data_IF_027974710716
#
_entry.id   IF_027974710716
#
_cell.length_a   1.000
_cell.length_b   1.000
_cell.length_c   1.000
_cell.angle_alpha   90.00
_cell.angle_beta   90.00
_cell.angle_gamma   90.00
#
_symmetry.space_group_name_H-M   'P 1'
#
loop_
_entity.id
_entity.type
_entity.pdbx_description
1 polymer ?
#
# COMPACT_ATOMS: atom_id res chain seq x y z
N UNK A 1 5.97 0.64 27.66
CA UNK A 1 6.93 1.09 27.02
C UNK A 1 7.09 2.27 25.91
N UNK A 2 6.39 3.24 25.91
CA UNK A 2 6.15 4.19 25.50
C UNK A 2 7.65 4.54 24.24
N UNK A 3 7.31 4.46 23.16
CA UNK A 3 8.11 5.01 21.68
C UNK A 3 7.40 6.64 21.73
N UNK A 4 8.62 7.60 22.46
CA UNK A 4 8.11 8.93 22.01
C UNK A 4 8.99 9.36 21.33
N UNK A 5 7.98 9.78 20.16
CA UNK A 5 8.17 10.28 18.66
C UNK A 5 8.21 11.54 18.62
N UNK A 6 9.47 12.65 19.15
CA UNK A 6 9.04 14.09 18.90
C UNK A 6 8.69 14.67 17.81
N UNK A 7 8.19 14.90 17.36
CA UNK A 7 7.55 16.24 16.23
C UNK A 7 6.22 16.60 16.28
N UNK A 8 6.77 18.16 16.29
CA UNK A 8 5.77 19.03 17.20
C UNK A 8 3.86 19.25 17.02
N UNK A 9 3.42 18.15 17.19
CA UNK A 9 2.09 18.08 17.79
C UNK A 9 2.22 17.01 18.87
N UNK A 10 2.04 16.97 20.33
CA UNK A 10 1.79 15.94 20.74
C UNK A 10 0.78 14.58 20.50
N UNK A 11 0.71 13.63 19.95
CA UNK A 11 -0.01 12.93 19.38
C UNK A 11 0.34 12.05 20.44
N UNK A 12 -0.98 11.55 21.40
CA UNK A 12 -1.22 10.92 21.90
C UNK A 12 -1.94 9.73 21.73
N UNK A 13 -0.41 8.96 20.43
CA UNK A 13 -0.97 7.52 19.97
C UNK A 13 -1.09 6.70 20.95
N UNK A 14 -2.74 6.11 21.41
CA UNK A 14 -3.12 4.89 21.55
C UNK A 14 -2.45 3.78 20.60
N UNK A 15 -1.71 2.99 20.66
CA UNK A 15 -0.48 1.98 20.76
C UNK A 15 -1.98 0.94 20.53
N UNK A 16 -2.92 0.86 21.13
CA UNK A 16 -3.80 -0.39 20.94
C UNK A 16 -4.53 -0.51 19.58
N UNK A 17 -4.82 0.59 18.74
CA UNK A 17 -5.72 1.34 18.02
C UNK A 17 -4.96 1.60 16.56
N UNK A 18 -3.82 1.13 16.43
CA UNK A 18 -2.95 1.76 15.55
C UNK A 18 -2.84 0.46 13.89
N UNK A 19 -2.74 1.02 13.09
CA UNK A 19 -2.78 -0.05 11.47
C UNK A 19 -1.53 0.54 10.92
N UNK A 20 -0.80 -0.15 10.50
CA UNK A 20 0.47 -0.07 8.97
C UNK A 20 -0.43 -0.21 7.61
N UNK A 21 -0.35 0.80 6.89
CA UNK A 21 -0.60 0.78 5.56
C UNK A 21 0.83 0.83 4.40
N UNK A 22 0.67 0.03 3.57
CA UNK A 22 2.06 0.03 2.66
C UNK A 22 0.98 0.31 1.22
N UNK A 23 1.13 0.81 0.66
CA UNK A 23 0.77 1.48 -0.55
C UNK A 23 1.46 1.83 -1.86
N UNK A 24 1.20 1.04 -2.92
CA UNK A 24 1.58 0.73 -3.85
C UNK A 24 2.97 0.54 -4.30
N UNK A 25 2.92 -0.56 -3.69
CA UNK A 25 4.72 -0.92 -3.17
C UNK A 25 4.73 -2.04 -4.56
N UNK A 26 4.37 -2.37 -5.27
CA UNK A 26 4.45 -3.23 -6.66
C UNK A 26 5.47 -3.29 -7.02
N UNK A 27 5.94 -4.44 -7.54
CA UNK A 27 7.12 -4.73 -8.91
C UNK A 27 7.10 -3.10 -10.03
N UNK A 28 6.25 -2.93 -10.43
CA UNK A 28 5.93 -1.88 -11.68
C UNK A 28 5.74 -0.34 -11.14
N UNK A 29 6.35 -0.22 -9.68
CA UNK A 29 6.63 1.66 -9.34
C UNK A 29 7.73 1.41 -8.81
N UNK A 30 7.83 0.05 -8.18
CA UNK A 30 9.35 0.34 -7.02
C UNK A 30 10.44 -0.12 -7.97
N UNK A 31 10.72 -0.93 -8.70
CA UNK A 31 11.80 -1.34 -9.53
C UNK A 31 12.44 0.12 -10.25
N UNK A 32 13.96 0.19 -10.38
CA UNK A 32 14.62 1.16 -11.10
C UNK A 32 14.79 0.91 -12.81
N UNK A 33 14.24 -0.28 -12.98
CA UNK A 33 14.46 -0.93 -14.36
C UNK A 33 12.86 -0.76 -14.99
N UNK A 34 11.73 -0.54 -13.93
CA UNK A 34 10.56 -0.72 -14.16
C UNK A 34 9.96 0.81 -15.27
N UNK A 35 9.22 0.28 -16.52
CA UNK A 35 8.84 1.93 -17.43
C UNK A 35 7.98 2.33 -15.95
N UNK A 36 7.12 2.21 -15.32
CA UNK A 36 6.06 3.24 -14.65
C UNK A 36 7.18 3.24 -13.29
N UNK A 37 7.89 2.97 -13.01
CA UNK A 37 9.49 3.62 -11.59
C UNK A 37 8.31 4.85 -11.19
N UNK A 38 8.54 5.03 -10.14
CA UNK A 38 8.38 6.15 -8.89
C UNK A 38 9.76 6.20 -8.14
N UNK A 39 9.54 7.91 -8.87
CA UNK A 39 11.26 8.26 -7.85
C UNK A 39 11.38 8.33 -7.02
N UNK A 40 12.01 7.93 -6.45
CA UNK A 40 12.48 7.40 -4.46
C UNK A 40 11.79 6.31 -4.06
N UNK A 41 11.00 5.57 -4.58
CA UNK A 41 10.09 4.26 -4.07
C UNK A 41 11.45 3.49 -3.60
N UNK A 42 11.97 2.76 -4.50
CA UNK A 42 13.28 1.63 -4.02
C UNK A 42 13.55 1.98 -3.22
N UNK A 43 13.55 3.22 -2.23
CA UNK A 43 15.28 3.78 -1.37
C UNK A 43 14.07 3.68 -0.10
N UNK A 44 12.91 3.82 -0.04
CA UNK A 44 11.98 3.56 0.99
C UNK A 44 12.02 2.12 1.53
N UNK A 45 12.17 1.41 0.92
CA UNK A 45 11.99 -0.23 1.06
C UNK A 45 12.56 -0.66 2.13
N UNK A 46 13.96 -0.35 2.36
CA UNK A 46 14.93 -0.63 3.82
C UNK A 46 13.82 0.32 4.88
N UNK A 47 13.48 1.45 4.99
CA UNK A 47 12.55 1.89 5.83
C UNK A 47 11.22 1.27 6.50
N UNK A 48 10.25 1.01 5.07
CA UNK A 48 9.17 0.16 5.30
C UNK A 48 9.50 -1.15 5.81
N UNK A 49 10.38 -2.40 5.36
CA UNK A 49 10.81 -2.84 5.96
C UNK A 49 11.11 -3.14 7.35
N UNK A 50 11.75 -2.13 8.05
CA UNK A 50 12.01 -1.86 8.98
C UNK A 50 10.66 -1.40 10.08
N UNK A 51 9.31 -1.06 9.27
CA UNK A 51 8.39 -0.53 10.16
C UNK A 51 7.21 -1.94 10.20
N UNK A 52 7.49 -2.29 9.04
CA UNK A 52 6.59 -3.54 8.97
C UNK A 52 6.84 -4.73 10.03
N UNK A 53 8.24 -4.65 10.50
CA UNK A 53 8.61 -5.45 11.69
C UNK A 53 7.99 -5.26 12.66
N UNK A 54 8.34 -4.29 12.61
CA UNK A 54 7.79 -3.81 14.06
C UNK A 54 6.26 -4.03 14.63
N UNK A 55 5.31 -3.40 13.55
CA UNK A 55 3.69 -3.95 13.59
C UNK A 55 3.87 -5.45 13.51
N UNK A 56 4.62 -6.40 12.83
CA UNK A 56 4.53 -7.58 12.65
C UNK A 56 4.41 -7.96 14.58
N UNK A 57 5.81 -7.63 15.06
CA UNK A 57 6.04 -7.88 16.24
C UNK A 57 5.14 -7.54 17.55
N UNK A 58 4.52 -6.43 16.90
CA UNK A 58 3.49 -5.92 18.16
C UNK A 58 2.13 -6.36 18.13
N UNK A 59 1.76 -7.66 16.71
CA UNK A 59 0.65 -7.97 16.57
C UNK A 59 -0.43 -7.00 15.61
N UNK A 60 0.21 -6.03 15.72
CA UNK A 60 -0.85 -4.87 15.19
C UNK A 60 -0.95 -4.69 13.37
N UNK A 61 -2.67 -4.51 13.28
CA UNK A 61 -2.49 -4.76 11.96
C UNK A 61 -2.10 -4.07 10.62
N UNK A 62 -2.00 -4.61 9.73
CA UNK A 62 -0.93 -4.61 8.44
C UNK A 62 -1.85 -4.59 7.03
N UNK A 63 -2.17 -3.35 6.32
CA UNK A 63 -2.94 -3.55 5.12
C UNK A 63 -2.24 -3.14 4.06
N UNK A 64 -1.87 -3.69 2.68
CA UNK A 64 -1.10 -3.94 1.39
C UNK A 64 -2.20 -3.34 0.93
N UNK A 65 -2.32 -1.98 0.41
CA UNK A 65 -3.11 -1.05 -0.76
C UNK A 65 -2.53 -1.26 -2.09
N UNK A 66 -2.99 -2.00 -2.72
CA UNK A 66 -2.29 -2.61 -4.09
C UNK A 66 -3.21 -1.81 -5.34
N UNK A 67 -3.06 -1.49 -6.51
CA UNK A 67 -3.35 -1.07 -7.84
C UNK A 67 -3.69 -2.62 -8.38
N UNK A 68 -4.63 -2.45 -8.96
CA UNK A 68 -4.90 -3.08 -10.32
C UNK A 68 -5.84 -2.54 -11.15
N UNK A 69 -5.73 -2.85 -12.88
CA UNK A 69 -6.44 -2.51 -13.58
C UNK A 69 -6.47 -3.64 -14.41
N UNK A 70 -7.87 -3.46 -14.90
CA UNK A 70 -8.35 -4.55 -15.83
C UNK A 70 -8.03 -4.20 -16.99
N UNK A 71 -7.85 -5.33 -17.67
CA UNK A 71 -6.65 -5.62 -19.21
C UNK A 71 -7.52 -4.64 -19.99
N UNK A 72 -8.63 -4.82 -19.94
CA UNK A 72 -8.85 -3.53 -21.24
C UNK A 72 -8.89 -2.26 -20.90
N UNK A 73 -8.01 -1.43 -19.49
CA UNK A 73 -8.85 -0.35 -19.06
C UNK A 73 -10.24 0.04 -18.54
N UNK A 74 -11.09 -0.87 -18.56
CA UNK A 74 -12.37 -0.12 -18.42
C UNK A 74 -12.19 0.61 -16.92
N UNK A 75 -11.67 0.45 -16.24
CA UNK A 75 -11.46 0.76 -14.76
C UNK A 75 -10.24 1.46 -14.12
N UNK A 76 -9.43 1.91 -15.27
CA UNK A 76 -8.75 3.05 -15.10
C UNK A 76 -8.79 4.89 -15.07
N UNK A 77 -8.00 5.33 -14.54
CA UNK A 77 -8.47 6.93 -14.53
C UNK A 77 -8.42 7.48 -15.76
N UNK A 78 -9.11 8.34 -16.74
CA UNK A 78 -9.62 8.55 -17.94
C UNK A 78 -8.60 9.35 -18.93
N UNK A 79 -7.50 10.05 -18.07
CA UNK A 79 -6.16 10.63 -17.92
C UNK A 79 -5.02 9.73 -18.86
N UNK A 80 -5.45 8.73 -17.81
CA UNK A 80 -4.27 7.48 -18.66
C UNK A 80 -4.81 6.42 -19.34
N UNK A 81 -6.06 5.98 -19.69
CA UNK A 81 -6.72 5.03 -20.48
C UNK A 81 -5.94 4.93 -22.00
N UNK A 82 -5.83 6.37 -22.78
CA UNK A 82 -5.48 6.05 -23.87
C UNK A 82 -4.00 5.34 -23.91
N UNK A 83 -2.87 5.66 -23.27
CA UNK A 83 -1.47 5.36 -23.26
C UNK A 83 -1.58 4.12 -22.60
N UNK A 84 -2.56 3.69 -21.86
CA UNK A 84 -2.50 2.50 -21.58
C UNK A 84 -3.17 1.40 -21.99
N UNK A 85 -4.19 1.51 -23.18
CA UNK A 85 -4.43 0.58 -24.26
C UNK A 85 -3.65 0.61 -25.25
N UNK A 86 -2.58 1.76 -25.40
CA UNK A 86 -1.53 2.33 -26.62
C UNK A 86 -0.38 0.75 -26.29
N UNK A 87 -0.32 0.37 -25.03
CA UNK A 87 0.74 -0.85 -24.68
C UNK A 87 1.72 -0.41 -23.31
N UNK A 88 1.00 0.95 -22.86
CA UNK A 88 1.47 1.43 -21.67
C UNK A 88 1.32 0.75 -20.60
N UNK A 89 0.89 -0.36 -20.28
CA UNK A 89 -0.11 -1.17 -19.04
C UNK A 89 1.10 -1.78 -18.16
N UNK A 90 0.33 -1.76 -16.87
CA UNK A 90 0.65 -1.57 -15.46
C UNK A 90 -0.31 -2.25 -14.60
N UNK A 91 0.00 -2.75 -13.56
CA UNK A 91 -0.51 -3.26 -12.82
C UNK A 91 -2.01 -4.07 -12.73
N UNK A 92 -1.65 -4.57 -13.84
CA UNK A 92 -2.30 -5.67 -14.58
C UNK A 92 -2.28 -6.76 -13.85
N UNK A 93 -3.50 -7.04 -13.42
CA UNK A 93 -3.86 -8.71 -12.41
C UNK A 93 -2.36 -9.75 -13.65
N UNK A 94 -2.16 -10.64 -12.46
CA UNK A 94 -1.06 -11.87 -12.79
C UNK A 94 0.35 -11.44 -13.49
N UNK A 95 0.39 -9.88 -13.99
CA UNK A 95 1.85 -9.43 -14.47
C UNK A 95 2.66 -9.90 -13.14
N UNK A 96 4.27 -9.93 -13.80
CA UNK A 96 4.68 -9.93 -12.93
C UNK A 96 5.07 -8.35 -11.92
N UNK A 97 5.08 -7.53 -13.12
CA UNK A 97 4.68 -6.07 -12.45
C UNK A 97 3.64 -5.44 -11.67
N UNK A 98 2.53 -6.10 -11.38
CA UNK A 98 1.81 -6.21 -10.64
C UNK A 98 1.72 -6.89 -8.78
N UNK A 99 3.07 -7.90 -9.13
CA UNK A 99 3.43 -8.08 -7.80
C UNK A 99 3.38 -7.52 -6.31
N UNK A 100 3.66 -7.13 -5.30
CA UNK A 100 3.98 -6.74 -4.26
C UNK A 100 5.60 -7.27 -4.49
N UNK A 101 6.82 -6.45 -4.11
CA UNK A 101 8.09 -6.24 -4.13
C UNK A 101 8.24 -7.75 -2.97
N UNK A 102 9.04 -8.57 -3.12
CA UNK A 102 9.40 -9.57 -2.24
C UNK A 102 10.02 -9.59 -1.07
N UNK A 103 10.01 -8.09 -0.47
CA UNK A 103 10.45 -7.58 0.64
C UNK A 103 9.41 -7.43 1.87
N UNK A 104 8.04 -7.12 1.14
CA UNK A 104 6.86 -7.06 1.28
C UNK A 104 5.75 -7.74 1.42
N UNK A 105 6.05 -9.11 0.96
CA UNK A 105 5.10 -9.90 0.60
C UNK A 105 3.97 -10.04 1.99
N UNK A 106 2.83 -9.30 1.68
CA UNK A 106 1.60 -10.09 3.03
C UNK A 106 1.74 -11.21 3.66
N UNK A 107 1.75 -11.41 4.71
CA UNK A 107 1.71 -12.50 5.32
C UNK A 107 -0.06 -13.35 5.28
N UNK A 108 -0.50 -14.35 5.36
CA UNK A 108 -1.80 -14.88 5.64
C UNK A 108 -2.77 -14.12 6.72
N UNK A 109 -2.30 -13.63 7.35
CA UNK A 109 -2.73 -12.91 8.51
C UNK A 109 -3.06 -11.13 8.25
N UNK A 110 -2.32 -10.33 7.07
CA UNK A 110 -2.16 -9.55 6.85
C UNK A 110 -3.45 -9.22 5.70
N UNK A 111 -3.93 -7.80 5.73
CA UNK A 111 -5.09 -7.67 4.75
C UNK A 111 -4.68 -7.22 3.26
N UNK A 112 -5.18 -7.54 2.14
CA UNK A 112 -4.70 -6.85 0.52
C UNK A 112 -5.66 -6.46 0.30
N UNK A 113 -5.75 -5.08 0.42
CA UNK A 113 -7.12 -4.54 -0.35
C UNK A 113 -6.27 -3.69 -1.96
N UNK A 114 -7.69 -4.14 -2.76
CA UNK A 114 -7.43 -3.81 -3.89
C UNK A 114 -8.02 -2.53 -4.40
N UNK A 115 -7.30 -1.75 -5.26
CA UNK A 115 -8.06 -0.15 -5.81
C UNK A 115 -7.61 0.00 -6.71
N UNK A 116 -8.21 0.64 -7.72
CA UNK A 116 -8.62 0.99 -8.91
C UNK A 116 -8.56 2.62 -8.91
N UNK A 117 -8.12 3.38 -8.13
CA UNK A 117 -8.06 4.86 -7.97
C UNK A 117 -7.42 5.12 -7.32
N UNK A 118 -6.78 6.66 -6.68
CA UNK A 118 -6.18 7.13 -5.62
C UNK A 118 -6.46 6.83 -4.35
N UNK A 119 -7.50 7.14 -4.18
CA UNK A 119 -7.77 6.79 -2.88
C UNK A 119 -7.82 4.92 -2.33
N UNK A 120 -7.03 4.65 -1.05
CA UNK A 120 -7.38 3.71 -0.73
C UNK A 120 -9.14 3.39 -0.48
N UNK A 121 -9.78 3.96 0.17
CA UNK A 121 -10.64 3.80 0.58
C UNK A 121 -11.99 3.91 -0.01
N UNK A 122 -11.68 4.85 -1.40
CA UNK A 122 -12.78 4.70 -2.27
C UNK A 122 -13.10 3.25 -2.95
N UNK A 123 -14.41 3.30 -2.90
CA UNK A 123 -14.96 1.70 -3.48
C UNK A 123 -13.99 0.62 -2.85
N UNK A 124 -13.54 0.69 -1.53
CA UNK A 124 -12.80 -0.12 -1.30
C UNK A 124 -13.84 -1.12 0.18
N UNK A 125 -13.09 -2.20 0.57
CA UNK A 125 -13.51 -2.63 1.96
C UNK A 125 -12.51 -1.70 2.81
N UNK A 126 -11.90 -1.17 2.84
CA UNK A 126 -10.68 -0.48 3.66
C UNK A 126 -11.59 -0.13 5.24
N UNK A 127 -12.20 1.17 4.43
CA UNK A 127 -13.10 1.37 5.71
C UNK A 127 -13.68 0.84 6.87
N UNK A 128 -14.31 -0.46 6.13
CA UNK A 128 -15.21 -1.42 6.68
C UNK A 128 -14.45 -2.33 8.04
N UNK A 129 -13.18 -2.59 7.27
CA UNK A 129 -12.38 -3.34 7.63
C UNK A 129 -12.03 -2.37 9.21
N UNK A 130 -11.49 -1.20 9.24
CA UNK A 130 -10.65 -0.35 10.29
C UNK A 130 -11.72 0.24 10.58
N UNK A 131 -12.85 -0.14 10.69
CA UNK A 131 -14.11 0.21 11.52
C UNK A 131 -14.41 -0.54 12.32
N UNK A 132 -14.98 -2.06 11.68
CA UNK A 132 -14.36 -3.28 12.57
C UNK A 132 -13.60 -3.44 13.69
N UNK A 133 -12.37 -3.64 13.35
CA UNK A 133 -11.21 -3.60 14.05
C UNK A 133 -10.82 -2.25 15.44
N UNK A 134 -11.76 -1.46 14.97
CA UNK A 134 -11.39 0.23 15.74
C UNK A 134 -10.65 0.55 15.48
N UNK A 135 -9.70 0.51 14.62
CA UNK A 135 -8.52 1.19 13.99
C UNK A 135 -9.07 3.03 14.24
N UNK A 136 -8.15 3.91 14.94
CA UNK A 136 -8.26 5.09 15.26
C UNK A 136 -6.83 5.95 14.62
N UNK A 137 -6.02 5.19 14.52
CA UNK A 137 -4.50 6.07 14.09
C UNK A 137 -3.90 4.70 12.91
N UNK A 138 -3.25 5.38 11.64
CA UNK A 138 -2.42 5.02 10.71
C UNK A 138 -1.42 5.51 10.76
N UNK A 139 -0.60 4.64 10.50
CA UNK A 139 0.58 4.98 9.56
C UNK A 139 1.12 4.58 8.66
N UNK A 140 1.74 5.69 7.43
CA UNK A 140 1.57 5.69 6.10
C UNK A 140 2.65 6.15 5.70
#
# INVERSE_FOLDING_TARGET
MDVACKNNRELTMNCEKVALFIIDMQKDFVFPESPFRVAGAYKTVSGIVKVLKKFREEGHPVFHIVREYREDGSDIEKFRYRKFIDGNKYAVPNTEGCEIIDELIPRKNEYRIVKNRFSGFMNTELGFILNRLKISNIVI
#
